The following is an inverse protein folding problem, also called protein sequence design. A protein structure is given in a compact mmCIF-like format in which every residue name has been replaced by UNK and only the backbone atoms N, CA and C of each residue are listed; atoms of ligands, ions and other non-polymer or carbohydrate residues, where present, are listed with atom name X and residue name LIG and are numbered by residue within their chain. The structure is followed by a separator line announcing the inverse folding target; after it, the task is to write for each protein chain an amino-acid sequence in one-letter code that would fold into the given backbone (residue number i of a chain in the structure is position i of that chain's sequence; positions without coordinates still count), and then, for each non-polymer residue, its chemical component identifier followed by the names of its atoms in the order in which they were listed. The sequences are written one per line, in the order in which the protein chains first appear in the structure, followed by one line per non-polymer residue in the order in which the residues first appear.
data_IF_344109994408
#
_entry.id   IF_344109994408
#
_cell.length_a   1.000
_cell.length_b   1.000
_cell.length_c   1.000
_cell.angle_alpha   90.00
_cell.angle_beta   90.00
_cell.angle_gamma   90.00
#
_symmetry.space_group_name_H-M   'P 1'
#
loop_
_entity.id
_entity.type
_entity.pdbx_description
1 polymer ?
#
# COMPACT_ATOMS: atom_id res chain seq x y z
N UNK A 1 7.70 -13.29 -14.70
CA UNK A 1 5.70 -13.16 -15.15
C UNK A 1 5.20 -11.86 -14.32
N UNK A 2 4.15 -11.59 -14.88
CA UNK A 2 4.02 -9.83 -14.10
C UNK A 2 2.80 -10.72 -12.78
N UNK A 3 2.19 -11.35 -12.80
CA UNK A 3 2.20 -11.86 -11.45
C UNK A 3 2.09 -13.44 -11.95
N UNK A 4 2.32 -14.29 -11.34
CA UNK A 4 2.13 -15.76 -10.63
C UNK A 4 0.84 -15.78 -10.67
N UNK A 5 0.05 -16.74 -11.13
CA UNK A 5 -1.81 -17.17 -11.38
C UNK A 5 -2.55 -16.30 -9.98
N UNK A 6 -1.24 -17.74 -8.40
CA UNK A 6 -2.50 -17.05 -7.49
C UNK A 6 -2.41 -15.85 -6.90
N UNK A 7 -1.64 -14.50 -7.34
CA UNK A 7 -1.62 -13.45 -6.72
C UNK A 7 -1.99 -12.45 -7.75
N UNK A 8 -2.53 -13.09 -8.70
CA UNK A 8 -3.21 -11.86 -9.47
C UNK A 8 -4.97 -11.49 -8.94
N UNK A 9 -5.25 -12.42 -8.49
CA UNK A 9 -6.76 -11.99 -7.53
C UNK A 9 -6.72 -11.05 -6.52
N UNK A 10 -5.55 -10.57 -6.13
CA UNK A 10 -5.20 -9.95 -5.02
C UNK A 10 -4.85 -8.57 -5.09
N UNK A 11 -4.72 -8.65 -6.63
CA UNK A 11 -4.95 -7.26 -7.51
C UNK A 11 -6.08 -6.42 -7.43
N UNK A 12 -7.24 -7.62 -7.68
CA UNK A 12 -8.33 -7.05 -8.03
C UNK A 12 -8.70 -5.72 -6.97
N UNK A 13 -8.37 -5.79 -5.60
CA UNK A 13 -9.35 -4.55 -4.64
C UNK A 13 -8.45 -3.12 -5.29
N UNK A 14 -7.44 -3.42 -5.60
CA UNK A 14 -6.17 -2.53 -5.75
C UNK A 14 -6.48 -1.59 -7.09
N UNK A 15 -6.93 -2.55 -8.06
CA UNK A 15 -7.21 -2.14 -9.42
C UNK A 15 -8.75 -1.59 -9.15
N UNK A 16 -9.71 -2.12 -8.36
CA UNK A 16 -10.66 -1.83 -8.32
C UNK A 16 -10.95 -0.57 -7.50
N UNK A 17 -9.85 0.02 -6.67
CA UNK A 17 -9.56 0.77 -5.81
C UNK A 17 -9.06 2.54 -6.73
N UNK A 18 -8.15 1.67 -7.42
CA UNK A 18 -7.45 2.66 -8.31
C UNK A 18 -8.58 3.43 -9.05
N UNK A 19 -9.65 2.62 -9.78
CA UNK A 19 -10.74 2.57 -10.46
C UNK A 19 -11.70 4.10 -9.71
N UNK A 20 -11.98 3.11 -8.83
CA UNK A 20 -12.80 3.75 -8.32
C UNK A 20 -12.36 5.38 -8.07
N UNK A 21 -11.34 5.83 -7.35
CA UNK A 21 -10.69 6.86 -7.09
C UNK A 21 -10.78 7.69 -8.14
N UNK A 22 -10.27 7.08 -9.44
CA UNK A 22 -10.03 7.74 -10.64
C UNK A 22 -11.49 8.26 -11.15
N UNK A 23 -12.55 7.55 -11.51
CA UNK A 23 -13.80 7.65 -11.87
C UNK A 23 -14.52 8.86 -11.04
N UNK A 24 -14.63 8.30 -9.90
CA UNK A 24 -14.96 9.48 -9.14
C UNK A 24 -14.61 11.20 -8.80
N UNK A 25 -12.91 10.77 -8.68
CA UNK A 25 -12.30 12.50 -9.47
C UNK A 25 -12.70 13.11 -10.50
N UNK A 26 -13.01 12.30 -11.35
CA UNK A 26 -13.17 12.56 -12.71
C UNK A 26 -14.71 13.16 -12.93
N UNK A 27 -15.20 12.57 -12.54
CA UNK A 27 -16.85 13.31 -11.92
C UNK A 27 -16.46 14.44 -11.04
N UNK A 28 -16.47 14.46 -10.00
CA UNK A 28 -15.97 15.39 -9.39
C UNK A 28 -15.58 16.69 -9.54
N UNK A 29 -14.43 16.42 -10.32
CA UNK A 29 -13.38 17.29 -10.41
C UNK A 29 -14.40 18.88 -10.87
N UNK A 30 -15.04 18.83 -12.34
CA UNK A 30 -15.65 20.09 -12.36
C UNK A 30 -16.30 20.76 -11.67
N UNK A 31 -17.19 20.58 -10.46
CA UNK A 31 -17.67 20.79 -9.85
C UNK A 31 -16.93 21.29 -8.28
N UNK A 32 -15.35 21.19 -8.00
CA UNK A 32 -14.58 21.53 -7.23
C UNK A 32 -14.65 22.98 -7.22
N UNK A 33 -14.65 23.42 -5.84
CA UNK A 33 -14.19 25.04 -6.19
C UNK A 33 -13.13 25.56 -6.44
N UNK A 34 -13.03 26.44 -6.69
CA UNK A 34 -11.75 27.23 -7.02
C UNK A 34 -10.41 26.90 -6.52
N UNK A 35 -10.51 26.77 -5.16
CA UNK A 35 -9.61 26.71 -3.84
C UNK A 35 -10.06 25.46 -3.50
N UNK A 36 -9.18 24.36 -2.87
CA UNK A 36 -9.23 23.35 -2.60
C UNK A 36 -8.25 23.06 -1.28
N UNK A 37 -8.74 22.22 -0.18
CA UNK A 37 -7.76 21.76 1.14
C UNK A 37 -6.42 21.40 0.73
N UNK A 38 -5.02 22.25 0.86
CA UNK A 38 -3.79 21.62 0.80
C UNK A 38 -2.76 21.32 2.03
N UNK A 39 -3.73 21.58 2.91
CA UNK A 39 -3.11 20.90 4.45
C UNK A 39 -4.26 20.68 5.26
N UNK A 40 -4.59 19.89 6.26
CA UNK A 40 -5.38 19.77 7.09
C UNK A 40 -4.68 19.35 8.61
N UNK A 41 -5.24 20.29 9.40
CA UNK A 41 -4.46 20.16 10.76
C UNK A 41 -5.56 19.33 12.05
N UNK A 42 -5.05 19.00 13.06
CA UNK A 42 -6.32 18.94 13.85
C UNK A 42 -7.31 19.71 14.27
N UNK A 43 -7.23 21.29 13.80
CA UNK A 43 -8.03 22.10 14.00
C UNK A 43 -8.86 21.73 12.51
N UNK A 44 -8.90 21.02 11.53
CA UNK A 44 -9.19 21.27 10.20
C UNK A 44 -8.49 21.82 8.93
N UNK A 45 -8.82 22.57 7.68
CA UNK A 45 -8.69 23.09 6.65
C UNK A 45 -7.39 24.43 7.02
N UNK A 46 -6.20 24.31 7.11
CA UNK A 46 -5.48 25.41 7.91
C UNK A 46 -4.54 25.69 6.40
N UNK A 47 -4.72 25.32 5.42
CA UNK A 47 -3.97 25.53 4.02
C UNK A 47 -4.77 25.43 3.09
N UNK A 48 -4.84 26.23 2.43
CA UNK A 48 -5.62 26.36 0.71
C UNK A 48 -5.06 26.44 -0.26
N UNK A 49 -4.81 25.51 -1.59
CA UNK A 49 -4.23 25.69 -2.93
C UNK A 49 -5.54 25.73 -3.48
N UNK A 50 -4.76 26.43 -5.14
CA UNK A 50 -5.98 26.54 -6.59
C UNK A 50 -6.18 25.10 -6.55
N UNK A 51 -7.32 25.04 -7.58
CA UNK A 51 -7.65 23.97 -8.11
C UNK A 51 -7.05 23.45 -9.64
N UNK A 52 -6.07 22.48 -9.21
CA UNK A 52 -5.43 21.96 -10.88
C UNK A 52 -5.69 20.21 -10.45
N UNK A 53 -5.51 20.04 -11.85
CA UNK A 53 -5.68 18.30 -11.71
C UNK A 53 -4.29 18.16 -11.24
N UNK A 54 -3.43 18.41 -10.59
CA UNK A 54 -1.79 18.01 -9.88
C UNK A 54 -2.51 17.98 -8.42
N UNK A 55 -2.82 19.45 -7.76
CA UNK A 55 -3.65 19.64 -6.90
C UNK A 55 -4.46 18.95 -6.33
N UNK A 56 -5.66 18.15 -7.53
CA UNK A 56 -7.36 17.44 -7.00
C UNK A 56 -6.93 16.19 -7.05
N UNK A 57 -5.78 15.55 -7.96
CA UNK A 57 -5.34 14.07 -7.87
C UNK A 57 -4.46 13.04 -7.07
N UNK A 58 -3.82 14.80 -6.36
CA UNK A 58 -1.94 14.24 -6.03
C UNK A 58 -2.50 12.83 -5.15
N UNK A 59 -3.64 13.12 -4.01
CA UNK A 59 -3.85 11.06 -3.81
C UNK A 59 -3.68 10.57 -4.74
N UNK A 60 -4.48 10.05 -5.73
CA UNK A 60 -4.55 9.29 -6.57
C UNK A 60 -3.52 8.69 -7.46
N UNK A 61 -2.39 9.75 -7.68
CA UNK A 61 -1.09 9.98 -8.42
C UNK A 61 -0.06 9.37 -7.35
N UNK A 62 0.18 9.43 -5.78
CA UNK A 62 0.51 8.72 -4.77
C UNK A 62 -0.34 7.81 -4.90
N UNK A 63 -0.83 7.26 -4.97
CA UNK A 63 -1.84 5.48 -4.71
C UNK A 63 -1.38 4.59 -6.05
N UNK A 64 -1.01 5.39 -7.09
CA UNK A 64 -0.63 4.73 -8.13
C UNK A 64 1.04 4.82 -7.77
N UNK A 65 1.77 5.15 -7.62
CA UNK A 65 3.02 5.67 -7.50
C UNK A 65 3.05 4.34 -5.99
N UNK A 66 2.43 3.94 -5.02
CA UNK A 66 2.45 3.13 -3.87
C UNK A 66 2.09 1.70 -4.32
N UNK A 67 1.36 1.64 -5.49
CA UNK A 67 0.57 0.59 -6.09
C UNK A 67 1.59 -0.61 -6.56
N UNK A 68 2.39 0.74 -7.93
CA UNK A 68 3.35 -0.06 -8.51
C UNK A 68 4.60 -0.50 -7.40
N UNK A 69 5.28 0.20 -6.76
CA UNK A 69 6.00 -0.40 -5.59
C UNK A 69 5.71 -1.59 -5.05
N UNK A 70 4.52 -1.29 -4.63
CA UNK A 70 4.50 -2.56 -3.42
C UNK A 70 3.58 -3.58 -4.63
N UNK A 71 3.39 -3.79 -5.27
CA UNK A 71 3.28 -4.91 -6.52
C UNK A 71 4.80 -5.29 -6.96
N UNK A 72 5.85 -4.80 -7.14
CA UNK A 72 6.91 -4.56 -7.31
C UNK A 72 7.55 -5.37 -6.62
N UNK A 73 7.21 -4.90 -5.14
CA UNK A 73 8.24 -5.86 -3.75
C UNK A 73 7.53 -7.11 -4.13
N UNK A 74 6.18 -7.42 -4.01
CA UNK A 74 5.65 -8.50 -4.32
C UNK A 74 5.93 -9.35 -4.92
N UNK A 75 6.05 -8.99 -6.21
CA UNK A 75 7.02 -10.11 -7.69
C UNK A 75 8.44 -9.99 -7.30
N UNK A 76 9.12 -9.13 -6.45
CA UNK A 76 10.18 -9.41 -6.56
C UNK A 76 10.35 -10.49 -5.14
N UNK A 77 9.97 -10.49 -4.12
CA UNK A 77 9.70 -11.80 -3.07
C UNK A 77 9.17 -12.93 -3.32
N UNK A 78 8.74 -13.19 -4.80
CA UNK A 78 8.26 -14.16 -5.38
C UNK A 78 8.99 -14.87 -6.39
N UNK A 79 9.83 -14.06 -6.26
CA UNK A 79 10.98 -14.58 -7.60
C UNK A 79 12.43 -14.66 -6.49
N UNK A 80 12.80 -14.22 -5.43
CA UNK A 80 13.46 -14.67 -4.58
C UNK A 80 13.68 -15.92 -4.19
N UNK A 81 14.92 -16.80 -4.42
CA UNK A 81 14.79 -18.59 -3.94
C UNK A 81 15.01 -18.48 -2.84
N UNK A 82 13.79 -19.20 -1.78
CA UNK A 82 13.58 -19.24 -0.54
C UNK A 82 14.97 -19.93 0.20
N UNK A 83 15.37 -19.52 1.62
CA UNK A 83 16.34 -20.21 2.12
C UNK A 83 16.32 -22.03 1.87
N UNK A 84 15.09 -22.50 2.30
CA UNK A 84 14.60 -23.92 2.40
C UNK A 84 15.74 -24.72 0.68
N UNK A 85 16.03 -24.14 -0.06
CA UNK A 85 16.10 -24.59 -1.23
C UNK A 85 17.27 -24.19 -1.77
N UNK A 86 18.16 -23.45 -1.02
CA UNK A 86 19.28 -23.34 -0.96
C UNK A 86 20.13 -24.64 -0.64
N UNK A 87 20.99 -24.91 -1.20
CA UNK A 87 22.52 -26.03 -0.90
C UNK A 87 22.62 -26.35 0.35
N UNK A 88 23.02 -26.59 1.11
CA UNK A 88 23.85 -27.00 2.26
C UNK A 88 25.06 -27.06 2.07
N UNK A 89 25.88 -25.51 2.03
CA UNK A 89 27.04 -25.37 1.44
C UNK A 89 28.24 -25.69 2.87
N UNK A 90 28.89 -27.04 2.33
CA UNK A 90 30.10 -27.02 3.21
C UNK A 90 31.42 -26.38 2.54
N UNK A 91 31.03 -25.18 1.76
CA UNK A 91 32.07 -23.88 1.64
C UNK A 91 32.27 -22.90 2.81
N UNK A 92 32.86 -22.87 3.33
CA UNK A 92 33.48 -22.36 4.83
C UNK A 92 33.31 -20.64 4.55
N UNK A 93 33.11 -19.78 3.79
CA UNK A 93 33.20 -18.83 3.44
C UNK A 93 32.86 -17.43 2.37
N UNK A 94 31.89 -18.22 1.39
CA UNK A 94 31.07 -17.64 0.34
C UNK A 94 30.03 -17.45 0.74
N UNK A 95 28.97 -18.07 1.20
CA UNK A 95 27.61 -18.30 1.11
C UNK A 95 26.97 -17.73 2.16
N UNK A 96 27.64 -17.62 3.17
CA UNK A 96 27.22 -16.66 4.71
C UNK A 96 26.46 -16.04 4.58
N UNK A 97 26.91 -14.88 3.79
CA UNK A 97 25.89 -13.68 3.36
C UNK A 97 24.77 -13.93 2.58
N UNK A 98 24.60 -15.00 1.44
CA UNK A 98 23.69 -15.10 0.94
C UNK A 98 22.91 -15.89 1.58
N UNK A 99 23.05 -16.47 2.85
CA UNK A 99 21.86 -17.10 3.39
C UNK A 99 21.52 -16.19 4.87
N UNK A 100 22.21 -15.20 5.00
CA UNK A 100 22.37 -14.32 5.84
C UNK A 100 21.58 -12.38 5.59
N UNK A 101 21.14 -13.10 4.25
CA UNK A 101 19.75 -11.75 3.99
C UNK A 101 18.39 -11.89 4.97
N UNK A 102 18.82 -11.11 5.98
CA UNK A 102 17.63 -11.14 7.03
C UNK A 102 15.72 -11.01 6.35
N UNK A 103 15.98 -10.62 5.01
CA UNK A 103 14.93 -10.60 3.98
C UNK A 103 14.62 -11.01 3.05
N UNK A 104 15.14 -12.82 3.30
CA UNK A 104 14.87 -13.83 2.48
C UNK A 104 13.47 -14.74 3.50
N UNK A 105 12.92 -14.77 2.40
CA UNK A 105 11.81 -15.83 2.71
C UNK A 105 12.23 -17.72 2.76
N UNK A 106 11.80 -17.85 4.56
CA UNK A 106 12.09 -19.17 4.40
C UNK A 106 11.39 -20.38 3.65
N UNK A 107 10.35 -20.48 2.95
CA UNK A 107 9.79 -21.56 1.94
C UNK A 107 8.98 -20.55 1.03
N UNK A 108 8.47 -20.98 -0.10
CA UNK A 108 7.62 -20.92 -1.41
C UNK A 108 6.20 -19.93 -0.64
N UNK A 109 5.99 -21.00 0.32
CA UNK A 109 4.25 -20.42 1.47
C UNK A 109 5.08 -19.31 2.02
N UNK A 110 5.71 -18.59 2.53
CA UNK A 110 5.89 -17.90 3.04
C UNK A 110 5.83 -16.39 1.89
N UNK A 111 6.45 -17.22 1.34
CA UNK A 111 6.83 -15.55 -0.06
C UNK A 111 5.34 -15.44 -0.50
N UNK A 112 4.25 -16.61 -0.52
CA UNK A 112 2.90 -16.16 -1.11
C UNK A 112 2.47 -15.41 -0.03
N UNK A 113 2.58 -15.81 1.15
CA UNK A 113 1.90 -15.10 2.56
C UNK A 113 2.50 -13.46 2.35
N UNK A 114 3.55 -13.26 2.41
CA UNK A 114 4.42 -11.81 2.22
C UNK A 114 3.88 -10.97 1.24
N UNK A 115 3.76 -11.59 -0.08
CA UNK A 115 3.33 -10.73 -1.29
C UNK A 115 2.02 -10.46 -1.24
N UNK A 116 1.17 -11.39 -0.76
CA UNK A 116 -0.52 -11.56 -0.37
C UNK A 116 -0.66 -9.92 0.70
N UNK A 117 0.28 -10.50 1.68
CA UNK A 117 0.25 -9.39 2.88
C UNK A 117 0.67 -8.02 2.30
N UNK A 118 1.57 -7.41 1.25
CA UNK A 118 1.95 -6.20 0.96
C UNK A 118 0.40 -6.27 -0.21
N UNK A 119 0.00 -6.76 -0.85
CA UNK A 119 -1.02 -6.01 -1.58
C UNK A 119 -2.49 -5.65 -0.80
N UNK A 120 -2.62 -6.63 0.12
CA UNK A 120 -3.57 -6.44 1.45
C UNK A 120 -3.11 -4.88 2.04
N UNK A 121 -2.09 -4.45 2.25
CA UNK A 121 -1.25 -3.53 2.77
C UNK A 121 -1.30 -2.11 2.17
N UNK A 122 -1.54 -2.71 0.48
CA UNK A 122 -2.06 -1.48 -0.22
C UNK A 122 -3.11 -1.00 -0.69
N UNK A 123 -4.05 -2.35 -0.55
CA UNK A 123 -5.64 -2.21 -0.07
C UNK A 123 -6.34 -1.31 0.99
N UNK A 124 -5.34 -1.43 1.76
CA UNK A 124 -5.79 -0.29 2.98
C UNK A 124 -5.23 0.85 2.83
N UNK A 125 -3.79 1.07 2.16
CA UNK A 125 -3.36 2.14 1.73
C UNK A 125 -4.43 3.15 0.88
N UNK A 126 -5.08 2.54 -0.15
CA UNK A 126 -5.92 2.92 -0.93
C UNK A 126 -7.44 3.51 -0.18
N UNK A 127 -7.88 2.20 0.90
CA UNK A 127 -8.65 3.47 1.44
C UNK A 127 -8.81 4.30 2.13
N UNK A 128 -7.68 4.21 2.81
CA UNK A 128 -6.97 5.25 3.42
C UNK A 128 -6.64 6.80 2.44
N UNK A 129 -6.65 6.73 1.15
CA UNK A 129 -6.73 8.29 0.16
C UNK A 129 -8.26 7.92 -0.09
N UNK A 130 -9.09 7.22 -0.01
CA UNK A 130 -9.97 7.05 -0.77
C UNK A 130 -11.24 7.72 0.30
N UNK A 131 -10.96 7.74 1.32
CA UNK A 131 -11.16 8.95 2.46
C UNK A 131 -10.69 10.33 2.43
N UNK A 132 -9.01 10.19 2.44
CA UNK A 132 -8.80 11.72 2.14
C UNK A 132 -8.96 12.43 0.53
N UNK A 133 -9.98 11.92 -0.20
CA UNK A 133 -10.46 12.12 -1.35
C UNK A 133 -11.46 12.71 -1.09
N UNK A 134 -12.46 12.25 -0.06
CA UNK A 134 -13.85 12.56 0.04
C UNK A 134 -13.57 13.80 1.07
N UNK A 135 -12.27 14.30 1.55
CA UNK A 135 -12.40 15.19 1.96
C UNK A 135 -12.09 16.40 0.93
N UNK A 136 -11.04 16.60 -0.01
CA UNK A 136 -10.01 17.11 -0.47
C UNK A 136 -11.43 17.69 -1.93
N UNK A 137 -12.46 16.21 -2.24
CA UNK A 137 -12.82 16.70 -2.78
C UNK A 137 -14.58 17.47 -2.75
N UNK A 138 -14.45 17.76 -1.41
CA UNK A 138 -16.02 18.84 -1.01
C UNK A 138 -15.93 19.83 -2.37
N UNK A 139 -17.43 19.96 -2.10
CA UNK A 139 -18.26 20.97 -2.87
C UNK A 139 -17.61 22.12 -2.78
N UNK A 140 -18.16 22.39 -0.57
CA UNK A 140 -17.98 24.02 -0.43
C UNK A 140 -16.75 23.54 0.32
N UNK A 141 -16.09 25.11 0.71
CA UNK A 141 -14.74 25.33 1.31
C UNK A 141 -15.03 25.48 2.91
N UNK A 142 -15.42 24.07 3.43
CA UNK A 142 -15.89 24.43 4.65
C UNK A 142 -14.67 23.66 5.48
N UNK A 143 -14.20 24.62 6.71
CA UNK A 143 -13.20 24.70 7.12
C UNK A 143 -12.77 23.17 8.13
N UNK A 144 -14.47 23.14 9.00
CA UNK A 144 -14.52 22.04 9.45
C UNK A 144 -14.30 20.69 9.23
N UNK A 145 -12.87 19.64 9.66
CA UNK A 145 -13.22 18.44 9.30
C UNK A 145 -13.18 17.79 10.36
N UNK A 146 -14.06 16.62 10.80
CA UNK A 146 -14.63 16.01 11.69
C UNK A 146 -12.85 15.12 12.38
N UNK A 147 -12.30 15.25 13.56
CA UNK A 147 -11.24 14.76 13.92
C UNK A 147 -11.26 13.42 13.48
N UNK A 148 -12.25 12.25 13.57
CA UNK A 148 -12.74 11.18 13.45
C UNK A 148 -12.04 10.66 11.86
N UNK A 149 -11.86 11.37 11.06
CA UNK A 149 -11.75 11.18 9.40
C UNK A 149 -10.03 10.76 9.60
N UNK A 150 -9.30 11.29 10.46
CA UNK A 150 -7.90 11.13 11.19
C UNK A 150 -7.96 10.11 11.40
N UNK A 151 -8.49 9.23 12.31
CA UNK A 151 -8.78 7.78 12.93
C UNK A 151 -9.23 7.07 11.85
N UNK A 152 -9.89 7.14 10.70
CA UNK A 152 -10.72 6.37 9.62
C UNK A 152 -9.46 6.53 8.64
N UNK A 153 -8.39 7.38 8.38
CA UNK A 153 -7.69 7.55 7.31
C UNK A 153 -6.55 6.56 8.08
N UNK A 154 -6.16 6.65 9.02
CA UNK A 154 -5.16 5.98 9.48
C UNK A 154 -4.84 4.65 10.20
N UNK A 155 -6.28 4.67 10.55
CA UNK A 155 -6.89 2.66 10.77
C UNK A 155 -6.60 1.36 9.70
N UNK A 156 -7.08 1.71 9.03
CA UNK A 156 -7.00 0.54 7.66
C UNK A 156 -5.17 0.66 7.39
N UNK A 157 -4.09 1.50 7.43
CA UNK A 157 -2.82 1.63 7.07
C UNK A 157 -2.26 0.86 8.32
N UNK A 158 -2.42 0.87 9.47
CA UNK A 158 -2.35 0.47 11.00
C UNK A 158 -2.72 -1.13 10.47
N UNK A 159 -3.81 -1.24 10.34
CA UNK A 159 -4.21 -3.08 10.11
C UNK A 159 -3.53 -3.44 8.70
N UNK A 160 -3.33 -3.07 7.73
CA UNK A 160 -2.46 -3.48 6.81
C UNK A 160 -0.61 -3.86 7.21
N UNK A 161 -0.78 -3.03 7.57
CA UNK A 161 0.86 -2.60 8.67
C UNK A 161 0.60 -4.19 9.39
N UNK A 162 0.15 -3.97 10.57
CA UNK A 162 0.22 -5.25 11.51
C UNK A 162 0.21 -6.57 11.08
N UNK A 163 -1.02 -6.24 10.09
CA UNK A 163 -1.14 -7.68 8.72
C UNK A 163 0.64 -8.36 7.84
N UNK A 164 1.00 -7.34 7.96
CA UNK A 164 2.56 -7.49 6.79
C UNK A 164 3.49 -7.80 8.23
N UNK A 165 3.40 -7.29 9.19
CA UNK A 165 4.36 -7.83 10.36
C UNK A 165 4.41 -9.23 10.96
N UNK A 166 2.96 -9.13 10.95
CA UNK A 166 2.25 -10.65 11.78
C UNK A 166 2.94 -11.87 10.31
N UNK A 167 2.87 -11.10 9.57
CA UNK A 167 3.11 -12.33 8.48
C UNK A 167 4.39 -12.78 8.50
N UNK A 168 5.91 -12.02 8.55
CA UNK A 168 6.68 -11.79 8.63
C UNK A 168 7.46 -12.88 10.11
N UNK A 169 6.48 -12.31 10.92
CA UNK A 169 7.10 -12.45 12.35
C UNK A 169 6.77 -14.47 12.53
N UNK A 170 5.21 -14.48 11.95
CA UNK A 170 4.96 -15.86 11.62
C UNK A 170 5.84 -17.00 11.06
N UNK A 171 6.40 -16.50 9.29
CA UNK A 171 7.31 -16.93 9.23
C UNK A 171 8.95 -17.44 9.62
N UNK A 172 9.00 -16.61 10.91
CA UNK A 172 10.24 -16.41 11.23
C UNK A 172 10.44 -17.60 13.21
N UNK A 173 8.57 -17.76 13.15
CA UNK A 173 8.69 -18.95 14.21
C UNK A 173 8.38 -19.86 13.76
N UNK A 174 7.94 -20.37 12.59
CA UNK A 174 7.65 -21.86 11.90
C UNK A 174 8.48 -22.74 12.28
N UNK A 175 9.00 -23.39 12.70
CA UNK A 175 9.94 -24.82 12.99
C UNK A 175 10.45 -25.22 11.58
N UNK A 176 12.07 -25.35 11.18
CA UNK A 176 12.69 -25.43 9.93
C UNK A 176 11.83 -27.09 10.24
N UNK A 177 11.27 -27.61 9.03
CA UNK A 177 11.15 -28.96 8.79
C UNK A 177 11.82 -29.20 7.69
#
# INVERSE_FOLDING_TARGET
MVLSSPVRLWLLPNAALLTALSVWGIVRYPHLPSRIPQHIGTDGVDAWTNRSIGSAFVLVFVHIGVTVLLTACAELTLRVTPSAELPDSVAPFGNGLVRSSLNRPRTRASALWTARALLTLNACVGMSFLIGCAVLWRSAPEPEVSGWLFTAMIAPILAGTALTVASTVRDRRAPAH
#
